data_IF_941481877144
#
_entry.id   IF_941481877144
#
_cell.length_a   1.000
_cell.length_b   1.000
_cell.length_c   1.000
_cell.angle_alpha   90.00
_cell.angle_beta   90.00
_cell.angle_gamma   90.00
#
_symmetry.space_group_name_H-M   'P 1'
#
loop_
_entity.id
_entity.type
_entity.pdbx_description
1 polymer ?
#
# COMPACT_ATOMS: atom_id res chain seq x y z
N UNK A 1 -49.40 16.01 -34.55
CA UNK A 1 -48.46 15.37 -34.65
C UNK A 1 -47.70 16.09 -33.03
N UNK A 2 -47.54 15.28 -32.49
CA UNK A 2 -46.58 15.32 -30.98
C UNK A 2 -44.81 14.95 -31.26
N UNK A 3 -43.87 15.74 -31.61
CA UNK A 3 -42.58 15.37 -31.47
C UNK A 3 -42.12 15.27 -30.19
N UNK A 4 -42.23 14.01 -30.10
CA UNK A 4 -41.04 13.55 -28.69
C UNK A 4 -39.48 13.75 -28.62
N UNK A 5 -39.34 15.07 -27.97
CA UNK A 5 -37.88 15.35 -27.78
C UNK A 5 -37.23 14.12 -26.68
N UNK A 6 -36.83 13.11 -27.35
CA UNK A 6 -36.05 12.36 -26.49
C UNK A 6 -34.88 12.73 -25.62
N UNK A 7 -35.19 13.03 -24.34
CA UNK A 7 -33.48 13.74 -23.40
C UNK A 7 -33.29 12.61 -23.29
N UNK A 8 -32.07 12.52 -24.14
CA UNK A 8 -31.01 11.88 -23.01
C UNK A 8 -30.85 11.82 -22.21
N UNK A 9 -30.73 10.29 -21.61
CA UNK A 9 -30.58 10.53 -20.09
C UNK A 9 -29.11 10.82 -20.19
N UNK A 10 -28.52 12.71 -19.17
CA UNK A 10 -27.50 12.77 -19.13
C UNK A 10 -26.58 11.88 -18.40
N UNK A 11 -25.31 11.33 -18.76
CA UNK A 11 -24.74 10.52 -17.93
C UNK A 11 -24.56 11.44 -16.96
N UNK A 12 -24.31 10.85 -15.19
CA UNK A 12 -24.33 12.13 -14.20
C UNK A 12 -22.57 12.09 -14.44
N UNK A 13 -22.33 13.46 -14.47
CA UNK A 13 -21.05 13.23 -14.63
C UNK A 13 -20.10 12.79 -13.15
N UNK A 14 -18.99 12.24 -12.78
CA UNK A 14 -18.20 11.18 -12.02
C UNK A 14 -18.11 12.60 -10.72
N UNK A 15 -18.59 12.21 -9.61
CA UNK A 15 -18.63 12.55 -8.90
C UNK A 15 -16.92 12.78 -8.49
N UNK A 16 -16.23 13.58 -7.35
CA UNK A 16 -14.63 14.11 -7.44
C UNK A 16 -14.42 12.78 -7.16
N UNK A 17 -14.91 12.45 -5.98
CA UNK A 17 -14.54 10.81 -5.28
C UNK A 17 -14.40 9.59 -6.44
N UNK A 18 -15.75 9.31 -7.65
CA UNK A 18 -15.57 8.18 -8.42
C UNK A 18 -14.28 8.33 -9.53
N UNK A 19 -14.10 9.20 -9.87
CA UNK A 19 -12.72 9.97 -10.75
C UNK A 19 -11.63 9.41 -10.16
N UNK A 20 -11.07 9.84 -8.81
CA UNK A 20 -10.04 9.61 -8.15
C UNK A 20 -10.20 7.74 -7.95
N UNK A 21 -11.04 7.27 -7.32
CA UNK A 21 -11.17 5.91 -7.52
C UNK A 21 -10.65 5.28 -8.32
N UNK A 22 -10.62 5.37 -10.02
CA UNK A 22 -10.94 5.15 -10.72
C UNK A 22 -9.30 5.12 -11.03
N UNK A 23 -8.84 6.34 -11.25
CA UNK A 23 -7.49 6.59 -10.81
C UNK A 23 -6.42 5.95 -9.88
N UNK A 24 -7.57 5.74 -8.75
CA UNK A 24 -6.26 5.22 -7.95
C UNK A 24 -6.29 3.57 -8.37
N UNK A 25 -7.57 2.58 -8.87
CA UNK A 25 -7.14 1.13 -9.22
C UNK A 25 -6.19 1.75 -10.19
N UNK A 26 -6.48 1.61 -11.20
CA UNK A 26 -5.18 2.07 -12.57
C UNK A 26 -3.57 1.95 -11.64
N UNK A 27 -3.51 2.33 -11.07
CA UNK A 27 -2.32 3.24 -10.47
C UNK A 27 -2.07 1.49 -9.67
N UNK A 28 -2.64 1.13 -8.67
CA UNK A 28 -2.88 0.17 -7.45
C UNK A 28 -2.36 -1.47 -8.43
N UNK A 29 -3.28 -1.59 -9.77
CA UNK A 29 -3.10 -2.49 -11.04
C UNK A 29 -2.14 -2.20 -11.61
N UNK A 30 -1.19 -1.41 -11.99
CA UNK A 30 -0.03 -1.17 -12.85
C UNK A 30 1.22 -1.16 -11.65
N UNK A 31 1.04 -1.13 -10.82
CA UNK A 31 2.35 -1.12 -9.37
C UNK A 31 2.20 -2.90 -8.96
N UNK A 32 1.20 -3.27 -9.01
CA UNK A 32 0.96 -4.90 -8.43
C UNK A 32 1.06 -5.89 -9.66
N UNK A 33 0.91 -5.60 -10.76
CA UNK A 33 0.84 -6.28 -12.08
C UNK A 33 1.79 -5.05 -12.88
N UNK A 34 2.98 -5.31 -12.88
CA UNK A 34 3.43 -4.53 -14.07
C UNK A 34 4.01 -5.40 -15.32
N UNK A 35 3.01 -4.34 -16.10
CA UNK A 35 2.92 -5.23 -17.39
C UNK A 35 4.48 -4.80 -18.47
N UNK A 36 4.72 -5.45 -19.42
CA UNK A 36 6.11 -5.37 -20.43
C UNK A 36 6.85 -4.21 -19.49
N UNK A 37 7.41 -4.24 -17.92
CA UNK A 37 8.38 -4.07 -17.58
C UNK A 37 7.87 -2.19 -17.18
N UNK A 38 6.81 -1.69 -17.67
CA UNK A 38 6.03 -0.37 -17.04
C UNK A 38 5.75 -0.59 -15.30
N UNK A 39 5.98 -0.26 -15.01
CA UNK A 39 5.36 -0.29 -13.04
C UNK A 39 4.98 1.40 -12.75
N UNK A 40 4.08 1.37 -12.76
CA UNK A 40 4.05 3.06 -11.99
C UNK A 40 4.73 3.14 -10.80
N UNK A 41 5.87 4.18 -10.58
CA UNK A 41 6.32 4.50 -9.59
C UNK A 41 5.54 4.44 -7.69
N UNK A 42 6.42 3.35 -7.40
CA UNK A 42 5.84 2.81 -5.92
C UNK A 42 5.44 4.41 -5.18
N UNK A 43 6.42 5.37 -4.99
CA UNK A 43 6.41 6.62 -4.41
C UNK A 43 4.71 7.35 -4.59
N UNK A 44 4.56 7.60 -5.76
CA UNK A 44 3.29 7.93 -6.82
C UNK A 44 2.15 7.12 -6.12
N UNK A 45 2.14 5.59 -6.08
CA UNK A 45 1.11 4.81 -5.56
C UNK A 45 0.50 5.42 -4.48
N UNK A 46 2.11 5.43 -3.37
CA UNK A 46 1.69 5.45 -2.15
C UNK A 46 0.79 6.94 -1.76
N UNK A 47 1.97 8.01 -2.26
CA UNK A 47 1.29 9.81 -1.98
C UNK A 47 -0.36 9.45 -2.75
N UNK A 48 -0.47 8.81 -3.96
CA UNK A 48 -1.95 8.72 -4.21
C UNK A 48 -2.57 8.26 -3.11
N UNK A 49 -2.38 6.85 -2.48
CA UNK A 49 -3.23 6.15 -1.80
C UNK A 49 -3.85 7.50 -0.40
N UNK A 50 -2.26 7.78 -0.05
CA UNK A 50 -2.71 8.59 1.59
C UNK A 50 -3.48 10.07 1.30
N UNK A 51 -3.19 10.64 -0.01
CA UNK A 51 -4.31 11.80 -0.50
C UNK A 51 -5.95 11.52 -1.20
N UNK A 52 -6.05 10.24 -1.59
CA UNK A 52 -7.26 9.45 -1.59
C UNK A 52 -8.26 9.32 -0.36
N UNK A 53 -7.33 8.67 0.57
CA UNK A 53 -7.97 8.40 2.23
C UNK A 53 -7.66 9.69 2.64
N UNK A 54 -7.20 10.91 2.94
CA UNK A 54 -7.39 12.09 3.61
C UNK A 54 -8.25 13.10 2.85
N UNK A 55 -8.98 12.88 1.19
CA UNK A 55 -9.58 13.89 0.96
C UNK A 55 -11.37 13.15 1.37
N UNK A 56 -10.97 12.12 1.89
CA UNK A 56 -12.41 11.41 1.64
C UNK A 56 -12.55 9.94 2.92
N UNK A 57 -11.60 10.87 4.16
CA UNK A 57 -11.48 9.71 5.72
C UNK A 57 -13.32 9.86 5.86
N UNK A 58 -13.99 10.58 5.90
CA UNK A 58 -15.43 10.79 6.42
C UNK A 58 -16.19 9.94 5.72
N UNK A 59 -15.78 10.06 4.32
CA UNK A 59 -16.92 8.93 3.79
C UNK A 59 -16.63 7.50 3.95
N UNK A 60 -15.22 7.35 4.07
CA UNK A 60 -14.21 5.83 4.00
C UNK A 60 -14.62 5.38 5.57
N UNK A 61 -14.95 6.55 6.63
CA UNK A 61 -15.77 6.06 8.16
C UNK A 61 -16.81 5.56 8.23
N UNK A 62 -17.57 6.18 7.41
CA UNK A 62 -19.01 5.62 7.44
C UNK A 62 -19.28 4.33 6.56
N UNK A 63 -18.50 4.04 5.75
CA UNK A 63 -18.61 3.26 4.98
C UNK A 63 -18.17 1.94 5.57
N UNK A 64 -16.92 2.07 5.99
CA UNK A 64 -16.26 1.01 6.75
C UNK A 64 -16.33 0.73 8.31
N UNK A 65 -17.09 1.40 8.80
CA UNK A 65 -17.72 1.09 10.15
C UNK A 65 -16.87 0.57 11.54
N UNK A 66 -17.22 -0.36 11.60
CA UNK A 66 -16.41 -1.08 12.93
C UNK A 66 -14.99 -1.30 12.26
N UNK A 67 -15.08 -1.30 11.00
CA UNK A 67 -13.69 -2.12 10.51
C UNK A 67 -12.54 -0.68 10.56
N UNK A 68 -13.09 0.36 10.26
CA UNK A 68 -12.62 2.15 10.07
C UNK A 68 -10.82 2.10 10.56
N UNK A 69 -11.00 1.86 12.05
CA UNK A 69 -9.78 1.93 13.16
C UNK A 69 -8.94 1.10 12.12
N UNK A 70 -9.05 -0.40 12.37
CA UNK A 70 -8.45 -1.69 11.64
C UNK A 70 -7.70 -1.18 10.28
N UNK A 71 -8.33 -0.77 9.38
CA UNK A 71 -8.51 -0.75 8.25
C UNK A 71 -7.57 0.87 7.79
N UNK A 72 -7.60 1.61 8.77
CA UNK A 72 -6.85 2.81 8.68
C UNK A 72 -5.23 2.52 9.18
N UNK A 73 -5.19 2.14 10.14
CA UNK A 73 -4.23 1.63 10.76
C UNK A 73 -3.02 0.60 10.16
N UNK A 74 -3.34 -0.57 9.33
CA UNK A 74 -3.24 -1.38 8.24
C UNK A 74 -2.61 -0.80 6.84
N UNK A 75 -3.65 0.03 6.31
CA UNK A 75 -3.21 1.38 5.70
C UNK A 75 -1.97 1.85 5.70
N UNK A 76 -2.12 2.52 6.48
CA UNK A 76 -0.89 3.92 6.83
C UNK A 76 0.51 3.07 7.48
N UNK A 77 0.44 1.87 8.10
CA UNK A 77 1.54 0.74 8.44
C UNK A 77 1.89 0.26 6.97
N UNK A 78 0.87 -0.02 6.50
CA UNK A 78 1.93 -0.30 4.95
C UNK A 78 2.38 0.70 4.11
N UNK A 79 1.74 1.37 4.33
CA UNK A 79 2.38 2.66 3.27
C UNK A 79 3.69 3.06 4.03
N UNK A 80 3.82 2.87 5.41
CA UNK A 80 5.30 3.33 5.82
C UNK A 80 6.53 2.55 5.85
N UNK A 81 5.67 0.96 5.50
CA UNK A 81 7.01 0.23 5.94
C UNK A 81 7.37 0.21 4.29
N UNK A 82 6.30 -0.14 3.28
CA UNK A 82 6.86 0.52 1.85
C UNK A 82 8.29 1.51 1.53
N UNK A 83 7.67 2.55 2.30
CA UNK A 83 8.50 3.96 2.17
C UNK A 83 10.05 3.46 2.91
N UNK A 84 10.32 2.84 3.93
CA UNK A 84 10.96 2.25 4.72
C UNK A 84 12.27 1.68 4.08
N UNK A 85 11.18 0.62 3.33
CA UNK A 85 12.19 -0.14 2.46
C UNK A 85 12.80 0.10 1.22
N UNK A 86 11.69 1.05 0.36
CA UNK A 86 12.67 1.54 -0.94
C UNK A 86 13.69 2.40 -0.63
N UNK A 87 13.43 3.15 1.16
CA UNK A 87 14.57 3.96 1.69
C UNK A 87 15.91 3.08 2.09
N UNK A 88 15.95 2.63 2.67
CA UNK A 88 17.07 1.32 2.97
C UNK A 88 18.00 0.96 1.40
N UNK A 89 16.84 0.23 0.36
CA UNK A 89 17.30 -0.04 -0.66
C UNK A 89 18.33 1.10 -0.93
N UNK A 90 17.62 2.30 -1.06
CA UNK A 90 18.68 3.12 -1.90
C UNK A 90 19.54 3.32 -1.29
N UNK A 91 19.55 3.53 -0.17
CA UNK A 91 21.03 3.81 1.17
C UNK A 91 22.00 2.35 0.56
N UNK A 92 21.10 1.53 0.62
CA UNK A 92 22.42 -0.07 0.23
C UNK A 92 22.80 0.29 -1.35
N UNK A 93 21.82 0.11 -2.15
CA UNK A 93 22.61 1.01 -3.49
C UNK A 93 23.37 2.03 -4.11
N UNK A 94 23.67 3.23 -3.31
CA UNK A 94 24.19 4.48 -3.25
C UNK A 94 25.78 4.66 -3.05
N UNK A 95 26.16 3.42 -2.62
CA UNK A 95 27.37 2.83 -1.87
C UNK A 95 27.43 3.21 -0.36
N UNK A 96 27.88 1.56 0.05
CA UNK A 96 28.19 1.84 1.33
C UNK A 96 29.28 2.81 2.27
N UNK A 97 29.07 3.89 2.25
CA UNK A 97 30.26 4.29 3.22
C UNK A 97 30.20 3.44 4.29
N UNK A 98 31.60 3.36 4.76
CA UNK A 98 32.13 2.75 6.29
C UNK A 98 32.04 4.20 7.50
N UNK A 99 31.41 5.20 6.78
CA UNK A 99 31.37 5.96 8.32
C UNK A 99 30.12 5.51 9.42
N UNK A 100 30.95 5.96 10.29
CA UNK A 100 29.74 5.53 11.81
C UNK A 100 28.52 5.95 11.28
N UNK A 101 28.32 7.06 10.85
CA UNK A 101 27.41 7.85 10.99
C UNK A 101 25.98 7.54 9.83
N UNK A 102 26.82 7.20 8.87
CA UNK A 102 26.03 6.29 8.15
C UNK A 102 25.52 4.83 8.24
N UNK A 103 26.38 4.56 9.05
CA UNK A 103 25.84 2.98 9.99
C UNK A 103 24.87 3.15 10.66
N UNK A 104 24.99 4.18 11.41
CA UNK A 104 23.50 4.47 12.70
C UNK A 104 22.46 4.85 11.83
N UNK A 105 22.11 5.27 10.67
CA UNK A 105 21.34 6.11 9.87
C UNK A 105 20.61 4.44 9.11
N UNK A 106 21.41 3.50 9.25
CA UNK A 106 21.32 1.94 8.44
C UNK A 106 20.59 1.64 9.94
N UNK A 107 21.45 1.09 10.64
CA UNK A 107 20.58 0.43 12.24
C UNK A 107 19.18 1.03 12.35
N UNK A 108 19.46 2.20 12.91
CA UNK A 108 17.56 3.14 12.95
C UNK A 108 16.69 2.42 11.87
N UNK A 109 16.93 2.70 10.80
CA UNK A 109 16.17 2.17 9.00
C UNK A 109 15.55 1.12 9.81
N UNK A 110 16.70 0.24 9.86
CA UNK A 110 16.53 -1.12 9.81
C UNK A 110 15.66 -1.60 11.37
N UNK A 111 15.98 -0.83 12.16
CA UNK A 111 15.14 -1.06 13.42
C UNK A 111 13.66 -0.62 13.13
N UNK A 112 13.07 0.51 12.60
CA UNK A 112 12.33 0.82 11.90
C UNK A 112 11.29 0.19 11.31
N UNK A 113 12.27 -0.72 10.24
CA UNK A 113 10.97 -1.20 9.86
C UNK A 113 10.78 -2.81 10.34
N UNK A 114 11.69 -3.33 11.25
CA UNK A 114 11.34 -4.36 12.21
C UNK A 114 10.09 -3.83 13.02
N UNK A 115 10.11 -2.59 13.43
CA UNK A 115 9.05 -2.73 14.46
C UNK A 115 7.40 -1.99 13.87
N UNK A 116 7.87 -1.65 12.49
CA UNK A 116 6.52 -2.06 11.42
C UNK A 116 6.08 -3.28 10.97
N UNK A 117 6.73 -4.43 11.30
CA UNK A 117 6.61 -5.26 10.74
C UNK A 117 6.04 -6.19 12.52
N UNK A 118 6.52 -6.01 13.00
CA UNK A 118 5.72 -6.60 14.83
C UNK A 118 4.59 -5.79 15.19
N UNK A 119 4.56 -4.24 14.45
CA UNK A 119 3.23 -4.25 14.39
C UNK A 119 2.36 -4.56 13.23
N UNK A 120 2.81 -4.64 12.36
CA UNK A 120 2.02 -5.25 11.19
C UNK A 120 0.99 -6.97 12.03
N UNK A 121 2.22 -7.38 12.28
CA UNK A 121 1.63 -9.01 12.78
C UNK A 121 0.54 -9.01 13.71
N UNK A 122 0.27 -7.60 14.79
CA UNK A 122 -0.44 -7.70 15.69
C UNK A 122 -1.58 -7.32 15.60
N UNK A 123 -2.09 -6.46 14.10
CA UNK A 123 -3.53 -5.96 13.93
C UNK A 123 -4.17 -7.33 13.48
N UNK A 124 -4.58 -8.09 13.79
CA UNK A 124 -5.13 -9.31 13.80
C UNK A 124 -6.93 -8.68 14.38
N UNK A 125 -8.42 -9.13 13.26
CA UNK A 125 -9.18 -8.35 13.84
C UNK A 125 -10.25 -9.42 13.64
N UNK A 126 -10.82 -9.60 14.31
CA UNK A 126 -12.02 -10.79 14.70
C UNK A 126 -13.26 -10.43 14.56
N UNK A 127 -13.94 -10.78 13.35
CA UNK A 127 -15.48 -9.86 12.91
C UNK A 127 -16.19 -11.14 13.48
N UNK A 128 -16.21 -11.99 14.61
CA UNK A 128 -17.39 -12.99 15.18
C UNK A 128 -17.10 -14.31 14.37
N UNK A 129 -16.86 -14.51 13.27
CA UNK A 129 -17.14 -15.17 12.12
C UNK A 129 -15.75 -15.84 11.58
N UNK A 130 -14.81 -14.84 11.75
CA UNK A 130 -13.22 -14.96 11.48
C UNK A 130 -12.63 -14.25 11.75
N UNK A 131 -11.24 -14.67 11.77
CA UNK A 131 -10.04 -13.73 12.09
C UNK A 131 -9.92 -13.37 10.74
N UNK A 132 -9.60 -11.94 10.59
CA UNK A 132 -9.29 -10.96 9.01
C UNK A 132 -7.65 -10.77 9.91
N UNK A 133 -6.63 -11.31 8.94
CA UNK A 133 -5.40 -11.31 8.75
C UNK A 133 -5.11 -9.46 8.60
N UNK A 134 -3.96 -9.08 8.84
CA UNK A 134 -3.86 -7.62 8.40
C UNK A 134 -3.55 -7.38 6.94
N UNK A 135 -3.36 -8.40 6.11
CA UNK A 135 -3.38 -8.83 4.70
C UNK A 135 -4.88 -9.11 4.09
N UNK A 136 -5.69 -9.33 4.55
CA UNK A 136 -7.03 -9.27 4.31
C UNK A 136 -7.43 -8.25 4.42
N UNK A 137 -6.72 -6.88 5.63
CA UNK A 137 -8.05 -5.66 6.35
C UNK A 137 -7.23 -5.25 4.38
N UNK A 138 -5.86 -4.99 5.00
CA UNK A 138 -5.69 -3.93 3.41
C UNK A 138 -6.27 -4.24 2.16
N UNK A 139 -6.32 -5.76 1.50
CA UNK A 139 -7.40 -5.85 0.21
C UNK A 139 -8.52 -5.76 0.10
N UNK A 140 -8.99 -5.42 1.77
CA UNK A 140 -10.70 -5.12 1.49
C UNK A 140 -10.25 -3.38 1.58
N UNK A 141 -9.26 -2.77 2.03
CA UNK A 141 -9.20 -1.17 1.93
C UNK A 141 -9.05 -0.96 0.99
N UNK A 142 -8.00 -1.71 -0.31
CA UNK A 142 -7.90 -1.35 -1.48
C UNK A 142 -9.26 -1.59 -2.29
N UNK A 143 -10.10 -2.48 -2.23
CA UNK A 143 -11.02 -2.53 -2.71
C UNK A 143 -12.16 -1.43 -2.63
N UNK A 144 -12.31 -1.35 -1.52
CA UNK A 144 -13.24 0.03 -1.14
C UNK A 144 -12.44 1.63 -1.41
N UNK A 145 -11.55 1.07 -1.28
CA UNK A 145 -10.65 2.79 -1.53
C UNK A 145 -10.72 3.12 -3.50
N UNK A 146 -11.11 1.74 -4.14
CA UNK A 146 -11.14 1.84 -5.43
C UNK A 146 -12.61 1.57 -6.56
N UNK A 147 -13.83 1.67 -5.26
CA UNK A 147 -15.01 1.25 -5.55
C UNK A 147 -15.08 -0.29 -6.43
N UNK A 148 -14.64 -1.33 -5.97
CA UNK A 148 -14.53 -2.48 -6.56
C UNK A 148 -13.84 -3.46 -5.45
N UNK A 149 -15.40 -3.62 -4.72
CA UNK A 149 -15.55 -4.65 -3.61
C UNK A 149 -15.71 -5.77 -4.35
N UNK A 150 -15.18 -7.03 -3.54
CA UNK A 150 -15.51 -8.17 -4.12
C UNK A 150 -14.31 -8.69 -5.24
N UNK A 151 -13.71 -7.10 -4.95
CA UNK A 151 -11.92 -8.06 -5.92
C UNK A 151 -10.83 -8.49 -5.11
N UNK A 152 -11.28 -8.53 -3.68
CA UNK A 152 -10.46 -8.82 -3.07
C UNK A 152 -8.55 -9.40 -3.25
N UNK A 153 -9.02 -10.90 -3.50
CA UNK A 153 -8.44 -11.63 -4.43
C UNK A 153 -7.77 -11.13 -5.48
N UNK A 154 -7.47 -9.78 -5.67
CA UNK A 154 -7.13 -9.73 -7.04
C UNK A 154 -5.70 -8.74 -6.18
N UNK A 155 -6.04 -8.35 -5.72
CA UNK A 155 -4.95 -7.20 -4.64
C UNK A 155 -4.45 -8.10 -3.72
N UNK A 156 -4.79 -9.07 -3.18
CA UNK A 156 -4.05 -10.94 -2.41
C UNK A 156 -3.16 -11.23 -3.64
N UNK A 157 -3.49 -11.66 -4.67
CA UNK A 157 -2.37 -11.91 -6.28
C UNK A 157 -1.64 -10.92 -6.37
N UNK A 158 -1.77 -9.70 -6.02
CA UNK A 158 -0.68 -9.06 -6.29
C UNK A 158 0.27 -8.69 -5.01
N UNK A 159 -0.09 -8.53 -4.12
CA UNK A 159 0.97 -8.16 -2.92
C UNK A 159 1.51 -9.75 -2.84
N UNK A 160 1.28 -10.88 -2.70
CA UNK A 160 1.60 -11.96 -3.19
C UNK A 160 2.92 -11.37 -4.38
N UNK A 161 2.78 -11.45 -5.71
CA UNK A 161 4.39 -10.86 -6.60
C UNK A 161 4.52 -9.90 -6.09
N UNK A 162 4.52 -8.91 -5.62
CA UNK A 162 5.21 -7.64 -4.85
C UNK A 162 6.24 -8.12 -3.83
N UNK A 163 5.64 -9.12 -2.99
CA UNK A 163 6.38 -10.31 -1.53
C UNK A 163 7.54 -10.64 -2.49
N UNK A 164 7.71 -11.30 -3.30
CA UNK A 164 8.37 -12.44 -3.84
C UNK A 164 9.37 -11.62 -4.64
N UNK A 165 9.17 -10.23 -5.47
CA UNK A 165 10.02 -9.30 -6.13
C UNK A 165 10.94 -8.13 -4.83
N UNK A 166 10.39 -8.81 -3.50
CA UNK A 166 11.53 -8.49 -1.97
C UNK A 166 12.54 -8.83 -2.22
N UNK A 167 14.30 -7.94 -2.55
CA UNK A 167 15.05 -8.63 -1.58
C UNK A 167 15.35 -9.27 -0.75
N UNK A 168 16.16 -10.59 -0.74
CA UNK A 168 15.75 -11.58 0.01
C UNK A 168 16.66 -11.12 2.00
N UNK A 169 17.54 -10.00 1.39
CA UNK A 169 18.04 -9.20 2.29
C UNK A 169 16.59 -8.18 3.48
N UNK A 170 16.06 -7.63 2.40
CA UNK A 170 14.59 -6.94 3.09
C UNK A 170 13.58 -8.30 3.67
N UNK A 171 13.41 -9.47 3.26
CA UNK A 171 12.78 -10.51 3.47
C UNK A 171 12.48 -11.20 4.92
N UNK A 172 13.70 -10.72 5.92
CA UNK A 172 13.69 -11.49 6.87
C UNK A 172 13.27 -10.90 8.32
N UNK A 173 12.39 -11.57 9.04
CA UNK A 173 11.95 -11.08 10.55
C UNK A 173 13.66 -10.65 11.04
N UNK A 174 14.38 -11.62 11.09
CA UNK A 174 15.79 -11.73 11.65
C UNK A 174 16.70 -10.90 10.13
N UNK A 175 16.87 -9.73 10.23
CA UNK A 175 17.61 -9.05 9.21
C UNK A 175 18.64 -9.31 9.91
N UNK A 176 19.90 -9.92 10.04
CA UNK A 176 20.90 -9.68 10.69
C UNK A 176 21.44 -7.95 9.82
N UNK A 177 22.10 -7.33 11.16
CA UNK A 177 23.01 -6.40 10.57
C UNK A 177 24.12 -6.81 9.73
N UNK A 178 23.96 -7.18 8.75
CA UNK A 178 25.56 -7.28 7.53
C UNK A 178 25.78 -6.05 7.49
N UNK A 179 27.30 -5.69 8.48
CA UNK A 179 28.25 -4.40 8.58
C UNK A 179 28.95 -5.49 7.24
N UNK A 180 28.64 -4.81 5.98
CA UNK A 180 29.71 -4.64 5.00
C UNK A 180 31.18 -3.77 5.32
N UNK A 181 32.05 -4.47 6.17
CA UNK A 181 33.33 -3.58 5.74
C UNK A 181 33.82 -4.16 4.94
N UNK A 182 34.36 -2.90 4.19
CA UNK A 182 34.82 -3.16 2.95
C UNK A 182 36.36 -3.22 3.74
N UNK A 183 36.58 -4.85 3.18
CA UNK A 183 37.89 -5.52 3.14
C UNK A 183 39.02 -4.57 2.55
N UNK A 184 39.58 -3.64 3.01
CA UNK A 184 40.58 -2.82 1.95
C UNK A 184 41.38 -3.63 1.17
#
# INVERSE_FOLDING_TARGET
MRLYVGTNPAVPEPTGLSLLQCQLLEKLVHFLFPRNGLRTSESVVLDYLQHVWGAHEAYFRDVMKQFFVSQREVLFLWIQERRTMSSIERIIKGQPSACALDMVNRLLMMNELRILRLRWESLEVNDGNQVLSPEDLLCMTFAMMTNTEGTEDLFKDGLDMLKAGVPDFLKFKDMKIVIFSSVG
#
